data_IF_832306178785
#
_entry.id   IF_832306178785
#
_cell.length_a   1.000
_cell.length_b   1.000
_cell.length_c   1.000
_cell.angle_alpha   90.00
_cell.angle_beta   90.00
_cell.angle_gamma   90.00
#
_symmetry.space_group_name_H-M   'P 1'
#
loop_
_entity.id
_entity.type
_entity.pdbx_description
1 polymer ?
#
# COMPACT_ATOMS: atom_id res chain seq x y z
N UNK A 1 18.67 -12.93 3.24
CA UNK A 1 19.58 -11.37 3.40
C UNK A 1 19.86 -11.15 2.48
N UNK A 2 19.46 -9.60 2.18
CA UNK A 2 20.71 -8.82 1.24
C UNK A 2 21.05 -7.75 1.83
N UNK A 3 22.05 -6.93 1.78
CA UNK A 3 22.99 -5.82 1.79
C UNK A 3 22.57 -4.79 0.41
N UNK A 4 21.47 -3.63 1.10
CA UNK A 4 21.51 -2.69 -0.14
C UNK A 4 21.28 -1.45 0.89
N UNK A 5 22.33 -0.76 0.07
CA UNK A 5 22.50 0.88 0.54
C UNK A 5 23.31 0.68 2.09
N UNK A 6 24.23 -0.29 2.24
CA UNK A 6 24.82 -0.79 3.31
C UNK A 6 24.25 -0.80 4.30
N UNK A 7 23.07 -0.91 4.24
CA UNK A 7 21.65 -2.34 5.48
C UNK A 7 21.92 -3.62 4.93
N UNK A 8 22.08 -4.18 5.98
CA UNK A 8 21.52 -6.08 5.94
C UNK A 8 20.39 -6.00 6.47
N UNK A 9 19.11 -6.43 5.73
CA UNK A 9 18.06 -6.97 5.75
C UNK A 9 17.55 -7.97 5.09
N UNK A 10 15.98 -8.71 5.07
CA UNK A 10 15.52 -9.66 4.58
C UNK A 10 14.82 -9.13 3.45
N UNK A 11 15.15 -9.51 2.36
CA UNK A 11 13.94 -8.77 1.01
C UNK A 11 13.84 -10.12 0.71
N UNK A 12 12.33 -10.46 0.42
CA UNK A 12 11.91 -11.99 -0.86
C UNK A 12 11.23 -10.81 -1.66
N UNK A 13 11.51 -11.79 -3.06
CA UNK A 13 11.13 -11.42 -3.72
C UNK A 13 10.80 -12.68 -5.16
N UNK A 14 9.82 -12.03 -5.54
CA UNK A 14 9.17 -12.92 -6.59
C UNK A 14 9.12 -12.33 -8.06
N UNK A 15 9.95 -12.75 -8.74
CA UNK A 15 10.43 -12.67 -10.48
C UNK A 15 9.07 -12.84 -11.50
N UNK A 16 9.19 -12.57 -12.20
CA UNK A 16 8.61 -13.05 -13.78
C UNK A 16 9.83 -13.81 -14.39
N UNK A 17 9.49 -14.61 -15.65
CA UNK A 17 10.53 -15.33 -16.34
C UNK A 17 11.28 -14.32 -17.48
N UNK A 18 10.34 -13.14 -17.84
CA UNK A 18 10.67 -12.63 -18.50
C UNK A 18 11.21 -11.04 -17.86
N UNK A 19 11.39 -9.80 -18.64
CA UNK A 19 12.02 -8.72 -18.36
C UNK A 19 10.20 -7.87 -17.72
N UNK A 20 10.59 -7.96 -16.92
CA UNK A 20 9.85 -6.99 -15.71
C UNK A 20 9.02 -5.76 -16.67
N UNK A 21 8.01 -5.68 -16.76
CA UNK A 21 6.75 -4.67 -17.19
C UNK A 21 6.70 -3.95 -15.92
N UNK A 22 6.57 -4.08 -14.81
CA UNK A 22 6.39 -3.11 -13.04
C UNK A 22 7.04 -3.55 -12.37
N UNK A 23 7.36 -2.81 -11.07
CA UNK A 23 8.12 -3.14 -9.82
C UNK A 23 6.91 -2.64 -8.71
N UNK A 24 6.45 -3.69 -7.74
CA UNK A 24 5.68 -3.64 -6.88
C UNK A 24 6.58 -3.81 -5.31
N UNK A 25 6.71 -3.03 -4.48
CA UNK A 25 7.05 -3.10 -3.17
C UNK A 25 6.13 -3.27 -2.69
N UNK A 26 6.07 -4.43 -1.83
CA UNK A 26 4.88 -4.32 -0.62
C UNK A 26 5.34 -4.84 0.80
N UNK A 27 4.96 -3.79 1.65
CA UNK A 27 5.52 -3.23 3.46
C UNK A 27 4.56 -3.86 3.81
N UNK A 28 5.11 -5.30 4.64
CA UNK A 28 4.37 -5.81 6.31
C UNK A 28 3.85 -4.74 7.14
N UNK A 29 2.68 -5.30 7.64
CA UNK A 29 2.19 -4.33 8.92
C UNK A 29 3.06 -4.25 10.04
N UNK A 30 2.58 -3.64 10.44
CA UNK A 30 3.23 -3.41 12.18
C UNK A 30 3.53 -4.67 13.12
N UNK A 31 4.60 -5.17 13.67
CA UNK A 31 4.78 -6.01 14.13
C UNK A 31 5.10 -7.61 13.38
N UNK A 32 5.05 -7.32 12.24
CA UNK A 32 4.77 -8.44 11.47
C UNK A 32 6.40 -8.62 10.66
N UNK A 33 6.36 -9.26 9.44
CA UNK A 33 7.33 -10.25 8.76
C UNK A 33 7.21 -10.49 6.95
N UNK A 34 8.37 -10.15 5.84
CA UNK A 34 7.99 -10.40 5.03
C UNK A 34 7.19 -11.25 3.95
N UNK A 35 7.45 -12.62 5.03
CA UNK A 35 6.43 -13.95 4.87
C UNK A 35 5.35 -13.16 4.92
N UNK A 36 4.67 -13.19 6.06
CA UNK A 36 2.93 -12.65 6.30
C UNK A 36 2.57 -11.86 5.53
N UNK A 37 3.53 -10.81 5.07
CA UNK A 37 2.83 -10.01 3.61
C UNK A 37 2.69 -10.93 2.30
N UNK A 38 3.71 -11.32 2.53
CA UNK A 38 3.52 -12.10 0.34
C UNK A 38 1.98 -12.97 1.12
N UNK A 39 1.84 -13.49 1.72
CA UNK A 39 0.64 -14.24 2.37
C UNK A 39 -0.47 -13.85 2.64
N UNK A 40 -0.39 -12.65 3.23
CA UNK A 40 -1.81 -11.25 3.21
C UNK A 40 -1.90 -10.99 2.18
N UNK A 41 -0.95 -10.21 1.12
CA UNK A 41 -1.46 -9.51 -0.14
C UNK A 41 -2.01 -10.47 -1.55
N UNK A 42 -0.76 -11.82 -1.47
CA UNK A 42 -0.70 -12.68 -2.31
C UNK A 42 -0.09 -11.98 -3.76
N UNK A 43 0.55 -10.31 -3.40
CA UNK A 43 0.96 -10.06 -4.19
C UNK A 43 2.44 -11.09 -5.17
N UNK A 44 2.39 -11.68 -4.92
CA UNK A 44 3.69 -12.75 -5.22
C UNK A 44 3.02 -13.32 -6.67
N UNK A 45 2.08 -13.40 -6.83
CA UNK A 45 1.28 -13.93 -7.78
C UNK A 45 1.31 -12.90 -9.00
N UNK A 46 1.61 -11.51 -8.89
CA UNK A 46 1.46 -10.51 -10.16
C UNK A 46 3.17 -10.48 -11.06
N UNK A 47 3.74 -11.32 -10.29
CA UNK A 47 4.61 -11.88 -10.91
C UNK A 47 4.84 -13.03 -12.42
N UNK A 48 3.96 -13.75 -12.36
CA UNK A 48 2.74 -14.37 -13.27
C UNK A 48 2.22 -13.36 -14.65
N UNK A 49 2.10 -11.73 -14.20
CA UNK A 49 1.53 -10.85 -14.69
C UNK A 49 2.62 -9.50 -15.11
N UNK A 50 3.88 -10.17 -15.18
CA UNK A 50 5.15 -9.60 -15.64
C UNK A 50 5.75 -8.46 -14.72
N UNK A 51 5.14 -8.51 -13.33
CA UNK A 51 5.94 -7.54 -12.29
C UNK A 51 6.72 -8.32 -11.49
N UNK A 52 8.00 -7.21 -10.70
CA UNK A 52 8.82 -8.01 -10.38
C UNK A 52 8.49 -7.19 -8.85
N UNK A 53 8.03 -8.20 -7.62
CA UNK A 53 7.76 -7.83 -6.54
C UNK A 53 8.20 -8.39 -5.68
N UNK A 54 8.71 -7.19 -5.12
CA UNK A 54 9.42 -7.20 -3.13
C UNK A 54 9.06 -6.77 -2.31
N UNK A 55 9.27 -7.75 -1.31
CA UNK A 55 9.15 -7.70 0.28
C UNK A 55 10.01 -7.10 1.19
N UNK A 56 10.11 -6.19 1.52
CA UNK A 56 11.54 -5.28 2.55
C UNK A 56 10.81 -5.70 3.32
N UNK A 57 11.71 -6.21 4.63
CA UNK A 57 12.19 -6.08 6.19
C UNK A 57 11.93 -4.71 6.62
N UNK A 58 11.27 -4.13 7.58
CA UNK A 58 11.73 -2.63 8.31
C UNK A 58 12.53 -3.06 9.43
N UNK A 59 13.20 -1.61 9.84
CA UNK A 59 14.19 -1.85 10.73
C UNK A 59 14.18 -2.19 11.95
N UNK A 60 13.29 -1.39 12.62
CA UNK A 60 12.78 -1.78 14.28
C UNK A 60 12.34 -3.10 14.30
N UNK A 61 13.12 -4.07 15.21
CA UNK A 61 12.93 -5.25 15.94
C UNK A 61 11.37 -4.75 17.28
N UNK A 62 10.70 -5.66 16.75
CA UNK A 62 9.64 -6.08 17.47
C UNK A 62 9.10 -7.33 17.93
N UNK A 63 8.78 -7.75 19.29
CA UNK A 63 8.08 -8.67 19.48
C UNK A 63 8.07 -9.71 18.98
N UNK A 64 6.91 -9.91 17.61
CA UNK A 64 6.54 -10.64 17.11
C UNK A 64 6.73 -9.94 15.32
N UNK A 65 7.76 -9.43 15.21
CA UNK A 65 8.46 -9.11 13.69
C UNK A 65 9.68 -7.89 13.72
N UNK A 66 9.02 -6.99 12.78
CA UNK A 66 9.40 -5.68 12.50
C UNK A 66 8.60 -4.55 12.26
N UNK A 67 8.93 -3.27 12.79
CA UNK A 67 8.31 -2.34 12.49
C UNK A 67 9.02 -1.13 11.68
N UNK A 68 8.60 -0.15 11.07
CA UNK A 68 9.08 1.06 9.88
C UNK A 68 9.41 1.90 10.80
N UNK A 69 10.46 2.43 10.24
CA UNK A 69 10.86 3.76 10.77
C UNK A 69 10.64 4.83 9.26
N UNK A 70 9.75 5.61 10.05
CA UNK A 70 8.79 6.45 8.45
C UNK A 70 9.68 7.34 8.15
N UNK A 71 10.99 7.88 8.53
CA UNK A 71 11.91 8.35 8.35
C UNK A 71 13.31 7.78 7.46
N UNK A 72 13.81 6.66 8.60
CA UNK A 72 14.88 6.20 8.20
C UNK A 72 15.02 5.29 7.34
N UNK A 73 13.44 4.49 6.76
CA UNK A 73 13.06 3.13 5.83
C UNK A 73 13.05 4.06 4.87
N UNK A 74 12.87 5.20 4.20
CA UNK A 74 12.69 5.94 3.14
C UNK A 74 14.14 6.15 2.07
N UNK A 75 15.41 5.93 2.51
CA UNK A 75 16.44 5.60 2.14
C UNK A 75 16.73 4.18 1.68
N UNK A 76 16.24 3.16 2.19
CA UNK A 76 16.81 1.78 2.13
C UNK A 76 15.79 1.71 1.47
N UNK A 77 14.00 1.84 1.08
CA UNK A 77 13.49 1.14 0.17
C UNK A 77 13.66 2.40 -1.28
N UNK A 78 14.37 3.10 -0.92
CA UNK A 78 14.81 3.68 -2.58
C UNK A 78 15.67 3.16 -2.83
N UNK A 79 17.05 2.78 -2.02
CA UNK A 79 17.77 1.68 -2.61
C UNK A 79 17.60 0.36 -3.01
N UNK A 80 16.20 0.15 -2.06
CA UNK A 80 15.51 -1.21 -2.72
C UNK A 80 15.16 -1.21 -4.52
N UNK A 81 14.44 0.23 -4.72
CA UNK A 81 13.85 0.10 -6.26
C UNK A 81 14.78 0.27 -6.95
N UNK A 82 15.94 0.87 -6.48
CA UNK A 82 17.11 1.20 -7.41
C UNK A 82 18.17 -0.58 -7.76
N UNK A 83 18.27 -1.46 -6.38
CA UNK A 83 18.51 -2.94 -6.31
C UNK A 83 17.30 -3.60 -7.80
N UNK A 84 16.32 -3.72 -7.15
CA UNK A 84 15.64 -4.00 -8.19
C UNK A 84 15.26 -3.77 -9.64
N UNK A 85 15.84 -2.22 -10.03
CA UNK A 85 15.74 -1.55 -11.73
C UNK A 85 17.01 -2.02 -11.98
N UNK A 86 18.63 -2.87 -11.21
CA UNK A 86 19.29 -3.08 -11.79
C UNK A 86 19.76 -4.31 -12.10
N UNK A 87 19.24 -5.44 -10.91
CA UNK A 87 19.34 -6.87 -11.00
C UNK A 87 17.92 -7.23 -12.24
N UNK A 88 17.44 -6.80 -12.61
CA UNK A 88 16.33 -7.49 -12.67
C UNK A 88 16.01 -6.74 -14.41
N UNK A 89 16.52 -5.98 -14.73
CA UNK A 89 16.64 -4.76 -15.45
C UNK A 89 15.36 -3.65 -15.86
N UNK A 90 14.49 -3.52 -14.74
CA UNK A 90 13.44 -2.96 -14.47
C UNK A 90 13.24 -1.63 -14.73
N UNK A 91 14.28 -1.22 -15.35
CA UNK A 91 14.79 0.17 -15.47
C UNK A 91 13.47 0.79 -16.56
N UNK A 92 12.80 2.10 -16.18
CA UNK A 92 11.96 3.35 -16.60
C UNK A 92 10.15 2.60 -16.60
N UNK A 93 10.43 0.80 -16.00
CA UNK A 93 9.50 0.44 -15.48
C UNK A 93 8.83 1.16 -14.69
N UNK A 94 7.26 1.08 -14.63
CA UNK A 94 6.59 1.95 -13.59
C UNK A 94 6.45 1.34 -12.24
N UNK A 95 6.34 2.10 -11.05
CA UNK A 95 6.85 1.64 -9.68
C UNK A 95 5.34 1.57 -8.70
N UNK A 96 5.40 0.73 -8.14
CA UNK A 96 4.23 0.85 -7.24
C UNK A 96 4.68 0.46 -5.73
N UNK A 97 3.84 0.97 -4.80
CA UNK A 97 4.05 0.87 -3.46
C UNK A 97 3.12 0.34 -2.72
N UNK A 98 2.87 -0.62 -2.22
CA UNK A 98 2.16 -1.02 -1.57
C UNK A 98 2.41 -1.65 0.01
N UNK A 99 1.31 -1.44 0.88
CA UNK A 99 1.05 -1.88 1.66
C UNK A 99 0.30 -1.99 3.23
N UNK A 100 0.47 -2.69 4.30
CA UNK A 100 -0.68 -2.81 5.12
C UNK A 100 -0.67 -2.38 6.55
N UNK A 101 -1.41 -1.73 7.14
CA UNK A 101 -1.25 -1.31 8.51
C UNK A 101 0.09 -0.21 8.89
N UNK A 102 1.00 -0.37 9.42
CA UNK A 102 1.88 -0.20 9.48
C UNK A 102 2.84 -0.12 8.32
N UNK A 103 2.69 -1.23 6.92
CA UNK A 103 3.45 -0.87 5.88
C UNK A 103 2.81 -0.02 4.89
N UNK A 104 1.29 0.44 4.89
CA UNK A 104 0.64 1.74 4.35
C UNK A 104 1.36 2.69 4.59
N UNK A 105 0.69 2.95 5.74
CA UNK A 105 1.71 4.15 6.24
C UNK A 105 2.90 5.15 5.85
N UNK A 106 3.94 3.53 5.79
CA UNK A 106 5.22 3.47 4.84
C UNK A 106 5.40 3.56 3.81
N UNK A 107 4.41 3.18 2.92
CA UNK A 107 4.48 3.30 1.56
C UNK A 107 3.69 5.02 1.42
N UNK A 108 2.64 5.23 2.15
CA UNK A 108 2.20 6.88 2.16
C UNK A 108 3.57 7.95 2.12
N UNK A 109 4.36 7.58 3.36
CA UNK A 109 5.65 7.90 3.39
C UNK A 109 6.63 8.55 2.31
N UNK A 110 6.76 6.95 1.53
CA UNK A 110 7.78 6.72 0.57
C UNK A 110 7.02 7.05 -0.90
N UNK A 111 5.96 6.88 -1.06
CA UNK A 111 5.12 7.46 -2.31
C UNK A 111 5.40 8.91 -2.10
N UNK A 112 5.01 9.73 -1.01
CA UNK A 112 5.28 11.52 -1.21
C UNK A 112 6.95 12.33 -0.52
N UNK A 113 7.76 11.35 -0.33
CA UNK A 113 9.28 11.72 0.35
C UNK A 113 10.04 10.94 -0.10
N UNK A 114 10.25 10.02 -1.21
CA UNK A 114 10.91 8.77 -2.09
C UNK A 114 11.74 9.89 -3.02
N UNK A 115 12.77 9.36 -3.47
CA UNK A 115 13.62 10.37 -4.46
C UNK A 115 12.80 9.71 -5.80
N UNK A 116 12.45 7.94 -5.94
CA UNK A 116 12.08 7.25 -6.93
C UNK A 116 10.29 7.34 -7.14
N UNK A 117 10.57 8.04 -8.72
CA UNK A 117 8.65 8.38 -8.47
C UNK A 117 8.02 7.45 -8.58
N UNK A 118 6.65 7.39 -7.47
CA UNK A 118 5.76 6.33 -7.55
C UNK A 118 4.72 6.57 -8.17
N UNK A 119 4.31 5.69 -9.30
CA UNK A 119 3.08 5.88 -9.84
C UNK A 119 1.54 5.53 -9.10
N UNK A 120 1.61 4.42 -8.32
CA UNK A 120 0.74 3.59 -7.74
C UNK A 120 1.54 3.68 -5.95
N UNK A 121 0.18 4.41 -5.08
CA UNK A 121 0.31 4.11 -3.49
C UNK A 121 -1.20 3.17 -3.54
N UNK A 122 -0.83 1.74 -3.29
CA UNK A 122 -1.80 0.69 -2.96
C UNK A 122 -1.95 1.00 -1.74
N UNK A 123 -2.82 1.78 -0.27
CA UNK A 123 -2.58 1.27 0.79
C UNK A 123 -4.11 0.73 1.33
N UNK A 124 -3.76 -0.44 2.12
CA UNK A 124 -4.84 -1.19 2.63
C UNK A 124 -4.63 -1.05 4.55
N UNK A 125 -5.49 -0.47 5.37
CA UNK A 125 -5.90 -0.60 6.32
C UNK A 125 -5.18 0.75 7.36
N UNK A 126 -4.46 1.23 6.15
CA UNK A 126 -3.60 2.20 6.68
C UNK A 126 -2.87 3.50 5.88
N UNK A 127 -3.61 4.24 5.16
CA UNK A 127 -3.28 5.20 4.17
C UNK A 127 -3.48 6.45 5.09
N UNK A 128 -1.98 7.28 5.04
CA UNK A 128 -1.56 8.32 6.06
C UNK A 128 -1.95 9.38 5.21
N UNK A 129 -1.75 10.39 5.45
CA UNK A 129 -1.27 11.68 4.98
C UNK A 129 -0.31 11.96 4.03
N UNK A 130 -0.02 12.67 2.48
CA UNK A 130 1.20 12.54 2.18
C UNK A 130 2.24 13.65 3.17
N UNK A 131 3.12 13.65 3.34
CA UNK A 131 4.70 14.30 3.23
C UNK A 131 4.39 15.48 3.25
N UNK A 132 4.06 15.99 1.72
CA UNK A 132 4.43 17.50 1.28
C UNK A 132 2.43 17.95 0.82
N UNK A 133 2.18 19.08 0.89
CA UNK A 133 1.08 19.88 0.50
C UNK A 133 1.09 19.40 -1.19
N UNK A 134 2.01 19.61 -1.78
CA UNK A 134 1.59 19.30 -3.60
C UNK A 134 3.20 18.34 -3.87
N UNK A 135 2.44 17.55 -4.57
CA UNK A 135 3.27 16.18 -5.19
C UNK A 135 3.89 17.28 -6.46
N UNK A 136 5.11 17.03 -7.02
CA UNK A 136 6.00 17.31 -8.33
C UNK A 136 5.15 16.51 -9.44
N UNK A 137 4.79 15.12 -9.24
CA UNK A 137 4.47 13.75 -9.82
C UNK A 137 2.79 13.72 -9.68
N UNK A 138 2.32 13.38 -10.00
CA UNK A 138 0.79 12.83 -9.57
C UNK A 138 1.17 11.60 -9.08
N UNK A 139 0.43 11.13 -8.12
CA UNK A 139 0.61 9.67 -7.52
C UNK A 139 -0.94 8.95 -7.74
N UNK A 140 -1.29 8.09 -8.27
CA UNK A 140 -2.78 7.23 -8.27
C UNK A 140 -2.71 6.59 -6.88
N UNK A 141 -3.98 7.10 -5.92
CA UNK A 141 -3.90 6.49 -4.80
C UNK A 141 -5.12 5.51 -4.85
N UNK A 142 -4.72 4.20 -4.44
CA UNK A 142 -5.85 3.17 -3.95
C UNK A 142 -5.78 2.69 -3.22
N UNK A 143 -7.04 3.16 -1.98
CA UNK A 143 -6.77 2.30 -0.44
C UNK A 143 -8.32 1.98 -0.39
N UNK A 144 -7.90 0.86 0.83
CA UNK A 144 -9.24 0.11 0.89
C UNK A 144 -9.10 0.14 2.94
N UNK A 145 -10.32 0.04 2.93
CA UNK A 145 -10.66 0.72 4.91
C UNK A 145 -11.93 -0.05 5.00
N UNK A 146 -11.79 -0.48 6.28
CA UNK A 146 -13.01 -1.41 7.13
C UNK A 146 -13.49 -0.70 7.87
N UNK A 147 -15.10 -0.63 7.71
CA UNK A 147 -15.69 0.61 8.88
C UNK A 147 -15.54 0.52 10.02
N UNK A 148 -15.42 -1.55 10.64
CA UNK A 148 -15.31 -1.62 11.67
C UNK A 148 -14.19 -2.05 11.98
N UNK A 149 -13.17 -1.42 11.68
CA UNK A 149 -11.96 -1.76 12.20
C UNK A 149 -11.69 -1.10 13.20
N UNK A 150 -10.49 -1.88 14.43
CA UNK A 150 -10.81 -1.54 15.71
C UNK A 150 -9.20 -1.43 16.10
N UNK A 151 -8.40 -1.75 15.12
CA UNK A 151 -6.90 -1.40 15.30
C UNK A 151 -6.84 -0.04 14.62
N UNK A 152 -7.04 -0.09 13.36
CA UNK A 152 -7.22 1.62 13.26
C UNK A 152 -8.32 1.95 12.73
N UNK A 153 -8.98 2.99 13.51
CA UNK A 153 -10.64 3.82 13.45
C UNK A 153 -10.93 4.18 12.25
N UNK A 154 -11.85 3.85 11.43
CA UNK A 154 -11.70 4.58 10.41
C UNK A 154 -12.25 5.92 10.14
N UNK A 155 -12.58 6.55 11.56
CA UNK A 155 -12.75 8.02 11.60
C UNK A 155 -11.64 8.65 12.28
N UNK A 156 -10.13 8.01 12.71
CA UNK A 156 -9.69 8.42 13.27
C UNK A 156 -9.22 8.04 15.04
N UNK A 157 -8.24 8.20 15.45
CA UNK A 157 -8.55 7.77 17.19
C UNK A 157 -7.30 8.72 17.96
N UNK A 158 -7.60 8.38 19.54
CA UNK A 158 -6.79 9.20 20.34
C UNK A 158 -5.36 8.92 20.33
N UNK A 159 -5.17 7.74 19.79
CA UNK A 159 -3.37 7.83 20.07
C UNK A 159 -2.57 8.68 18.60
N UNK A 160 -1.63 8.96 18.73
CA UNK A 160 -0.77 9.52 17.43
C UNK A 160 -0.64 8.67 16.67
N UNK A 161 -0.20 7.55 16.79
CA UNK A 161 -0.50 6.52 15.35
C UNK A 161 -1.48 6.84 15.06
N UNK A 162 -2.57 6.62 15.01
CA UNK A 162 -3.75 6.97 14.33
C UNK A 162 -4.95 7.78 14.37
N UNK A 163 -4.34 9.02 14.56
CA UNK A 163 -5.02 10.13 14.92
C UNK A 163 -6.01 10.82 13.81
N UNK A 164 -5.27 10.78 12.60
CA UNK A 164 -5.86 11.15 11.20
C UNK A 164 -7.22 10.29 10.89
N UNK A 165 -8.17 11.17 10.63
CA UNK A 165 -9.07 10.12 9.59
C UNK A 165 -8.67 9.56 8.58
N UNK A 166 -9.43 8.29 8.01
CA UNK A 166 -9.22 7.92 6.57
C UNK A 166 -9.76 8.90 5.94
N UNK A 167 -10.52 9.51 5.82
CA UNK A 167 -10.96 10.42 4.61
C UNK A 167 -10.12 11.39 4.54
N UNK A 168 -9.94 12.39 6.16
CA UNK A 168 -8.89 13.29 5.87
C UNK A 168 -7.82 12.71 4.84
N UNK A 169 -7.14 11.79 5.30
CA UNK A 169 -5.89 11.19 4.41
C UNK A 169 -5.93 11.20 2.99
N UNK A 170 -7.16 10.73 2.49
CA UNK A 170 -7.58 11.04 1.51
C UNK A 170 -7.69 11.95 0.68
N UNK A 171 -8.59 12.86 1.42
CA UNK A 171 -8.66 14.50 0.62
C UNK A 171 -7.36 15.23 0.69
N UNK A 172 -6.42 14.34 1.28
CA UNK A 172 -5.56 15.14 1.66
C UNK A 172 -4.10 14.96 0.50
N UNK A 173 -4.06 13.76 0.26
CA UNK A 173 -3.58 12.98 -1.38
C UNK A 173 -4.60 13.60 -2.64
N UNK A 174 -5.95 13.99 -2.55
CA UNK A 174 -6.38 14.33 -3.77
C UNK A 174 -6.17 15.87 -3.63
N UNK A 175 -5.72 16.56 -3.01
CA UNK A 175 -5.49 18.13 -2.88
C UNK A 175 -3.86 17.78 -3.10
N UNK A 176 -2.91 17.16 -2.68
CA UNK A 176 -1.59 16.93 -3.09
C UNK A 176 -1.36 16.90 -4.36
N UNK A 177 -2.37 15.65 -5.30
CA UNK A 177 -2.30 15.54 -6.99
C UNK A 177 -3.27 16.37 -7.60
N UNK A 178 -3.75 17.92 -7.03
CA UNK A 178 -4.08 18.76 -7.71
C UNK A 178 -5.63 18.62 -7.76
N UNK A 179 -6.34 17.81 -7.17
CA UNK A 179 -7.92 17.32 -7.12
C UNK A 179 -8.56 18.08 -6.30
N UNK A 180 -10.39 17.81 -6.39
CA UNK A 180 -11.02 18.68 -5.19
C UNK A 180 -10.57 17.51 -4.36
N UNK A 181 -11.02 18.04 -2.59
CA UNK A 181 -11.05 17.04 -1.71
C UNK A 181 -12.69 16.42 -1.32
N UNK A 182 -13.18 16.99 -2.06
CA UNK A 182 -14.79 16.53 -2.14
C UNK A 182 -14.28 15.31 -2.82
N UNK A 183 -14.71 14.03 -2.53
CA UNK A 183 -15.21 12.52 -2.88
C UNK A 183 -16.41 12.73 -3.86
N UNK A 184 -16.57 11.82 -5.20
CA UNK A 184 -17.74 11.39 -5.27
C UNK A 184 -17.90 10.26 -5.06
N UNK A 185 -19.25 9.51 -4.17
CA UNK A 185 -19.59 8.20 -4.04
C UNK A 185 -20.01 7.72 -4.46
N UNK A 186 -19.68 6.33 -4.64
CA UNK A 186 -20.55 5.06 -5.64
C UNK A 186 -21.07 4.22 -4.65
N UNK A 187 -22.08 3.48 -4.43
CA UNK A 187 -22.53 2.44 -4.07
C UNK A 187 -22.50 1.02 -4.53
N UNK A 188 -21.65 0.24 -4.73
CA UNK A 188 -21.05 -1.01 -5.73
C UNK A 188 -22.48 -2.41 -4.87
N UNK A 189 -21.98 -2.26 -3.73
CA UNK A 189 -22.83 -3.25 -3.17
C UNK A 189 -23.26 -2.85 -1.91
N UNK A 190 -24.05 -3.71 -1.00
CA UNK A 190 -24.75 -3.32 0.26
C UNK A 190 -23.59 -2.74 1.51
N UNK A 191 -22.04 -4.02 0.70
CA UNK A 191 -21.42 -3.62 2.16
C UNK A 191 -19.97 -3.38 1.40
N UNK A 192 -19.98 -2.39 0.07
CA UNK A 192 -18.93 -2.10 -0.69
C UNK A 192 -19.30 -0.45 -1.48
N UNK A 193 -18.66 0.51 -1.03
CA UNK A 193 -18.62 1.30 -1.59
C UNK A 193 -17.44 2.06 -2.01
N UNK A 194 -17.29 3.00 -3.11
CA UNK A 194 -15.94 3.38 -3.43
C UNK A 194 -16.26 5.33 -3.81
N UNK A 195 -15.15 6.04 -2.87
CA UNK A 195 -15.03 7.42 -3.16
C UNK A 195 -14.01 7.67 -4.14
N UNK A 196 -14.29 8.16 -5.25
CA UNK A 196 -13.36 8.77 -6.12
C UNK A 196 -12.98 10.32 -5.94
N UNK A 197 -11.88 10.80 -6.12
CA UNK A 197 -10.96 12.09 -6.29
C UNK A 197 -10.61 12.40 -7.39
N UNK A 198 -11.21 13.11 -8.54
CA UNK A 198 -10.88 13.23 -9.88
C UNK A 198 -11.53 11.89 -10.38
N UNK A 199 -11.01 12.54 -12.02
CA UNK A 199 -11.69 10.72 -12.84
C UNK A 199 -10.67 9.92 -12.44
N UNK A 200 -11.74 8.88 -12.69
CA UNK A 200 -10.44 7.42 -12.24
C UNK A 200 -9.94 7.01 -13.58
N UNK A 201 -9.63 7.65 -14.54
CA UNK A 201 -8.25 7.29 -15.48
C UNK A 201 -6.91 8.12 -15.20
N UNK A 202 -7.42 9.62 -14.70
CA UNK A 202 -6.39 10.44 -14.38
C UNK A 202 -5.54 9.91 -13.07
N UNK A 203 -3.92 9.91 -13.70
CA UNK A 203 -3.22 9.67 -13.17
C UNK A 203 -2.76 9.98 -11.76
N UNK A 204 -3.47 11.00 -11.31
CA UNK A 204 -3.42 11.67 -10.20
C UNK A 204 -4.54 11.17 -9.45
N UNK A 205 -5.51 10.58 -9.49
CA UNK A 205 -6.71 9.97 -9.02
C UNK A 205 -6.87 9.16 -7.71
N UNK A 206 -7.41 9.43 -6.52
CA UNK A 206 -7.51 8.84 -5.47
C UNK A 206 -8.55 8.48 -5.14
N UNK A 207 -8.47 6.51 -4.82
CA UNK A 207 -9.90 6.08 -5.17
C UNK A 207 -9.65 4.93 -3.38
N UNK A 208 -10.67 5.63 -2.67
CA UNK A 208 -10.94 4.58 -1.21
C UNK A 208 -12.12 3.82 -1.08
N UNK A 209 -11.45 2.57 -1.26
CA UNK A 209 -12.80 1.42 -1.31
C UNK A 209 -13.32 1.52 0.34
N UNK A 210 -14.55 1.75 0.97
CA UNK A 210 -14.64 1.17 1.85
C UNK A 210 -15.51 0.07 2.00
N UNK A 211 -15.30 -0.95 2.64
CA UNK A 211 -15.55 -2.23 2.95
C UNK A 211 -16.79 -2.17 4.37
N UNK A 212 -17.99 -1.96 4.09
CA UNK A 212 -18.56 -1.88 5.19
C UNK A 212 -18.59 -3.26 6.37
N UNK A 213 -18.65 -3.00 7.86
CA UNK A 213 -18.29 -3.79 8.83
C UNK A 213 -16.97 -5.18 8.49
N UNK A 214 -16.15 -4.65 7.79
CA UNK A 214 -15.09 -5.25 7.68
C UNK A 214 -13.98 -4.37 8.67
N UNK A 215 -13.23 -5.08 9.21
CA UNK A 215 -12.31 -5.03 10.44
C UNK A 215 -10.70 -4.74 9.62
N UNK A 216 -9.67 -4.97 10.18
CA UNK A 216 -8.39 -4.38 10.07
C UNK A 216 -7.75 -5.33 9.07
N UNK A 217 -8.18 -5.84 7.45
CA UNK A 217 -8.14 -7.27 7.07
C UNK A 217 -7.65 -6.55 5.47
N UNK A 218 -6.95 -7.32 4.33
CA UNK A 218 -6.82 -7.23 3.16
C UNK A 218 -7.86 -7.80 2.36
N UNK A 219 -8.58 -7.15 1.91
CA UNK A 219 -9.59 -7.25 1.05
C UNK A 219 -9.46 -8.78 -0.12
N UNK A 220 -10.40 -9.71 -0.19
CA UNK A 220 -10.00 -10.71 -1.10
C UNK A 220 -9.12 -11.55 -0.54
N UNK A 221 -8.51 -11.46 0.81
CA UNK A 221 -7.80 -12.45 1.22
C UNK A 221 -8.40 -13.77 1.85
N UNK A 222 -8.30 -14.84 2.39
CA UNK A 222 -8.89 -16.10 2.85
C UNK A 222 -7.72 -16.10 4.40
N UNK A 223 -8.61 -15.97 5.47
CA UNK A 223 -7.96 -15.75 6.76
C UNK A 223 -8.35 -16.61 7.64
N UNK A 224 -7.44 -17.68 8.58
CA UNK A 224 -7.60 -18.45 9.16
C UNK A 224 -8.57 -18.00 10.45
N UNK A 225 -9.87 -18.82 10.93
CA UNK A 225 -10.63 -18.45 12.04
C UNK A 225 -10.08 -17.49 13.23
N UNK A 226 -8.90 -17.78 13.38
CA UNK A 226 -8.14 -17.27 14.54
C UNK A 226 -7.79 -16.01 14.36
N UNK A 227 -7.21 -15.66 12.85
CA UNK A 227 -6.54 -14.31 12.35
C UNK A 227 -8.09 -13.60 12.24
N UNK A 228 -9.37 -13.67 11.89
CA UNK A 228 -10.77 -13.31 11.71
C UNK A 228 -11.09 -12.70 13.15
N UNK A 229 -10.99 -13.75 14.07
CA UNK A 229 -11.26 -13.15 15.35
C UNK A 229 -10.29 -12.24 16.24
N UNK A 230 -9.20 -11.90 15.80
CA UNK A 230 -8.46 -10.95 15.97
C UNK A 230 -8.62 -9.85 15.33
N UNK A 231 -8.24 -9.86 13.61
CA UNK A 231 -8.35 -8.69 13.02
C UNK A 231 -9.57 -8.01 12.69
N UNK A 232 -10.65 -8.94 12.43
CA UNK A 232 -12.32 -8.57 12.23
C UNK A 232 -12.66 -9.49 10.78
N UNK A 233 -13.94 -9.01 10.18
CA UNK A 233 -14.21 -9.94 9.12
C UNK A 233 -13.47 -9.13 7.79
N UNK A 234 -13.51 -9.94 6.89
CA UNK A 234 -12.87 -10.04 5.29
C UNK A 234 -13.92 -9.00 4.30
N UNK A 235 -13.58 -8.37 3.75
CA UNK A 235 -14.48 -8.13 2.91
C UNK A 235 -13.97 -8.67 1.60
N UNK A 236 -15.08 -9.57 0.42
CA UNK A 236 -15.18 -10.11 -0.57
C UNK A 236 -15.28 -9.91 -1.92
N UNK A 237 -15.93 -8.25 -1.56
CA UNK A 237 -16.82 -7.70 -2.90
C UNK A 237 -15.78 -7.17 -3.35
N UNK A 238 -14.41 -7.45 -3.43
CA UNK A 238 -13.18 -6.28 -3.93
C UNK A 238 -12.12 -7.09 -3.25
N UNK A 239 -11.00 -7.06 -4.69
CA UNK A 239 -9.73 -7.74 -4.13
C UNK A 239 -8.97 -7.27 -4.17
N UNK A 240 -8.37 -6.54 -3.00
CA UNK A 240 -7.40 -4.84 -3.34
C UNK A 240 -6.04 -5.52 -3.57
N UNK A 241 -5.28 -6.40 -3.84
CA UNK A 241 -4.77 -6.88 -4.78
C UNK A 241 -4.98 -6.51 -6.49
N UNK A 242 -5.88 -6.92 -6.86
CA UNK A 242 -6.10 -6.58 -8.40
C UNK A 242 -6.52 -5.32 -8.73
N UNK A 243 -7.32 -4.50 -7.68
CA UNK A 243 -7.15 -3.12 -7.93
C UNK A 243 -6.22 -2.99 -8.03
N UNK A 244 -5.11 -2.61 -6.85
CA UNK A 244 -4.12 -2.05 -6.83
C UNK A 244 -3.06 -2.45 -8.24
N UNK A 245 -3.34 -3.60 -8.80
CA UNK A 245 -2.52 -3.91 -10.18
C UNK A 245 -3.12 -3.53 -11.24
N UNK A 246 -4.61 -3.59 -11.85
CA UNK A 246 -5.40 -2.57 -12.94
C UNK A 246 -4.83 -1.08 -12.80
N UNK A 247 -5.13 -0.70 -11.17
CA UNK A 247 -4.08 0.92 -11.56
C UNK A 247 -2.88 1.18 -11.94
N UNK A 248 -2.37 -0.12 -11.65
CA UNK A 248 -0.78 0.17 -12.48
C UNK A 248 -0.75 -0.36 -13.81
N UNK A 249 -1.15 -1.42 -13.83
CA UNK A 249 -1.05 -1.90 -15.44
C UNK A 249 -1.79 -1.26 -16.40
N UNK A 250 -2.70 -0.27 -16.35
CA UNK A 250 -3.72 0.27 -16.77
C UNK A 250 -4.99 -1.08 -17.86
N UNK A 251 -4.58 -1.55 -17.27
CA UNK A 251 -6.19 -2.93 -17.88
C UNK A 251 -7.02 -2.93 -17.22
#
# INVERSE_FOLDING_TARGET
>A
MIEIGGVRRQLLVARPTDTPTAIVVSMHGSTSTPERQVRMSRMAALAEQGAVVAFPQGSIPSRAGWEWDLHGDVAFLDATVDYLRETFGATGVPLCVSGMSGGARMASRFASSGRNPVRVLGAVAGLRMPAVERLDDPVRVVAFHGTSDRINPYGGGVTARWSESVLDAASAWARANGHSPEPERTELTRSLARLSYGPLDDPGAVTLWLCDGAGHTWPGTRLTLALRLLLGKVSYDVDATAEIWQALSGA
#
